data_IF_445146346097
#
_entry.id   IF_445146346097
#
_cell.length_a   1.000
_cell.length_b   1.000
_cell.length_c   1.000
_cell.angle_alpha   90.00
_cell.angle_beta   90.00
_cell.angle_gamma   90.00
#
_symmetry.space_group_name_H-M   'P 1'
#
loop_
_entity.id
_entity.type
_entity.pdbx_description
1 polymer ?
#
# COMPACT_ATOMS: atom_id res chain seq x y z
N UNK A 1 -10.62 -43.41 25.14
CA UNK A 1 -11.02 -42.61 23.64
C UNK A 1 -10.22 -41.28 24.38
N UNK A 2 -9.59 -41.06 23.66
CA UNK A 2 -8.23 -40.19 24.38
C UNK A 2 -8.90 -38.95 23.70
N UNK A 3 -9.26 -37.80 24.46
CA UNK A 3 -9.72 -36.27 24.57
C UNK A 3 -8.35 -35.27 23.82
N UNK A 4 -7.90 -35.93 22.46
CA UNK A 4 -7.34 -34.39 21.80
C UNK A 4 -7.72 -33.06 22.05
N UNK A 5 -6.58 -32.60 23.26
CA UNK A 5 -6.85 -31.11 23.53
C UNK A 5 -6.78 -30.08 22.52
N UNK A 6 -7.89 -29.12 22.25
CA UNK A 6 -7.91 -28.11 21.19
C UNK A 6 -7.22 -26.83 21.39
N UNK A 7 -5.99 -27.04 22.98
CA UNK A 7 -5.17 -25.95 23.21
C UNK A 7 -4.08 -26.07 22.27
N UNK A 8 -3.81 -27.58 21.59
CA UNK A 8 -2.17 -27.53 20.84
C UNK A 8 -2.54 -27.12 19.66
N UNK A 9 -3.28 -26.67 19.11
CA UNK A 9 -3.12 -26.11 17.66
C UNK A 9 -3.53 -24.70 17.98
N UNK A 10 -4.09 -23.89 18.83
CA UNK A 10 -4.47 -22.74 18.97
C UNK A 10 -2.63 -21.74 19.95
N UNK A 11 -2.06 -23.03 20.60
CA UNK A 11 -0.83 -22.50 21.04
C UNK A 11 -0.14 -23.29 20.06
N UNK A 12 -0.06 -23.55 18.67
CA UNK A 12 0.72 -23.93 18.16
C UNK A 12 0.90 -22.56 16.74
N UNK A 13 -0.58 -21.88 16.34
CA UNK A 13 -0.73 -21.08 15.76
C UNK A 13 -0.53 -19.96 16.30
N UNK A 14 0.07 -19.33 17.37
CA UNK A 14 0.06 -17.99 18.37
C UNK A 14 1.23 -18.53 18.48
N UNK A 15 2.37 -19.14 18.91
CA UNK A 15 4.09 -19.75 18.49
C UNK A 15 4.35 -19.73 17.24
N UNK A 16 3.38 -20.37 15.94
CA UNK A 16 4.16 -19.60 14.72
C UNK A 16 3.77 -18.58 13.94
N UNK A 17 2.56 -17.92 14.37
CA UNK A 17 2.55 -16.88 14.24
C UNK A 17 4.08 -15.37 14.59
N UNK A 18 4.19 -15.55 16.07
CA UNK A 18 4.78 -15.15 16.83
C UNK A 18 6.59 -15.25 16.05
N UNK A 19 6.66 -16.58 15.74
CA UNK A 19 7.88 -16.68 14.89
C UNK A 19 7.85 -16.10 13.93
N UNK A 20 7.00 -15.88 12.98
CA UNK A 20 6.61 -15.04 12.15
C UNK A 20 7.28 -14.20 11.48
N UNK A 21 6.42 -13.43 12.57
CA UNK A 21 6.58 -11.73 13.03
C UNK A 21 8.23 -11.78 13.24
N UNK A 22 8.65 -12.68 14.18
CA UNK A 22 10.41 -12.41 14.47
C UNK A 22 11.68 -13.05 13.42
N UNK A 23 11.15 -13.92 12.40
CA UNK A 23 12.02 -13.82 11.28
C UNK A 23 11.57 -12.79 9.99
N UNK A 24 9.85 -11.93 10.42
CA UNK A 24 10.39 -11.06 9.48
C UNK A 24 10.75 -9.84 9.71
N UNK A 25 11.12 -9.56 11.22
CA UNK A 25 12.36 -8.45 11.72
C UNK A 25 13.64 -8.42 11.35
N UNK A 26 14.10 -9.91 11.31
CA UNK A 26 15.22 -10.15 11.22
C UNK A 26 15.58 -10.04 9.29
N UNK A 27 14.73 -10.22 8.60
CA UNK A 27 15.53 -9.96 6.98
C UNK A 27 15.41 -8.24 6.72
N UNK A 28 14.74 -7.85 7.46
CA UNK A 28 14.34 -6.27 7.56
C UNK A 28 15.49 -5.21 7.89
N UNK A 29 15.95 -5.98 8.93
CA UNK A 29 17.62 -4.59 9.53
C UNK A 29 18.35 -4.06 8.32
N UNK A 30 18.57 -5.35 7.89
CA UNK A 30 19.45 -5.17 6.72
C UNK A 30 18.77 -3.97 5.06
N UNK A 31 17.65 -3.94 4.71
CA UNK A 31 16.75 -2.88 4.34
C UNK A 31 16.54 -1.93 4.70
N UNK A 32 16.38 -1.27 6.28
CA UNK A 32 15.90 -0.41 7.04
C UNK A 32 17.49 0.59 6.79
N UNK A 33 18.78 -0.57 7.49
CA UNK A 33 19.87 -0.07 8.32
C UNK A 33 20.61 0.59 6.61
N UNK A 34 20.20 0.39 5.16
CA UNK A 34 20.19 0.88 3.50
C UNK A 34 19.86 2.25 3.76
N UNK A 35 18.60 2.57 4.29
CA UNK A 35 17.98 3.62 3.93
C UNK A 35 18.53 4.85 4.69
N UNK A 36 20.17 5.08 5.83
CA UNK A 36 20.27 6.15 6.39
C UNK A 36 21.02 6.73 5.30
N UNK A 37 21.57 6.40 4.07
CA UNK A 37 22.45 7.16 3.66
C UNK A 37 21.77 7.72 2.71
N UNK A 38 20.15 8.53 2.38
CA UNK A 38 20.21 9.25 1.76
C UNK A 38 20.02 10.46 2.66
N UNK A 39 21.16 11.40 2.62
CA UNK A 39 21.47 12.66 2.87
C UNK A 39 20.33 13.59 2.48
N UNK A 40 19.30 13.63 3.24
CA UNK A 40 18.09 14.42 2.83
C UNK A 40 18.42 15.76 2.86
N UNK A 41 18.00 16.43 1.56
CA UNK A 41 18.62 17.98 1.36
C UNK A 41 18.40 18.74 2.37
N UNK A 42 18.48 19.82 3.05
CA UNK A 42 18.29 20.63 4.49
C UNK A 42 16.73 21.16 3.49
N UNK A 43 15.97 21.11 4.37
CA UNK A 43 14.71 21.85 4.08
C UNK A 43 14.69 23.01 5.24
N UNK A 44 14.09 23.95 4.83
CA UNK A 44 13.86 24.94 6.21
C UNK A 44 12.35 24.52 6.74
N UNK A 45 12.11 24.55 7.68
CA UNK A 45 11.00 23.82 8.60
C UNK A 45 11.34 22.62 8.57
N UNK A 46 9.84 22.24 9.79
CA UNK A 46 9.93 20.28 10.30
C UNK A 46 9.41 19.77 9.26
N UNK A 47 10.14 19.10 8.72
CA UNK A 47 10.14 17.77 8.00
C UNK A 47 10.63 16.61 8.22
N UNK A 48 9.34 15.48 8.30
CA UNK A 48 9.80 14.06 8.84
C UNK A 48 9.29 12.97 7.67
N UNK A 49 10.15 12.47 7.76
CA UNK A 49 9.73 11.03 6.79
C UNK A 49 9.31 9.72 7.63
N UNK A 50 8.07 9.27 7.62
CA UNK A 50 7.75 8.21 8.10
C UNK A 50 7.71 7.10 7.50
N UNK A 51 8.85 5.92 7.75
CA UNK A 51 8.56 4.97 7.24
C UNK A 51 7.19 3.99 7.67
N UNK A 52 6.31 3.58 6.69
CA UNK A 52 5.20 2.37 7.77
C UNK A 52 5.82 0.81 6.71
N UNK A 53 6.70 0.39 7.02
CA UNK A 53 6.36 -0.93 6.63
C UNK A 53 5.32 -2.03 7.04
N UNK A 54 4.81 -2.88 6.33
CA UNK A 54 3.82 -3.86 6.71
C UNK A 54 4.28 -4.99 5.93
N UNK A 55 4.64 -6.00 7.01
CA UNK A 55 4.89 -7.22 6.62
C UNK A 55 4.17 -8.40 5.70
N UNK A 56 4.23 -8.00 4.92
CA UNK A 56 3.19 -8.84 4.28
C UNK A 56 1.22 -8.63 4.20
N UNK A 57 1.50 -7.64 4.93
CA UNK A 57 -0.46 -7.71 5.42
C UNK A 57 -0.97 -6.83 4.81
N UNK A 58 -0.30 -6.34 3.92
CA UNK A 58 -0.73 -5.14 2.54
C UNK A 58 -0.81 -5.86 1.77
N UNK A 59 -2.18 -5.90 1.08
CA UNK A 59 -2.78 -6.03 -0.57
C UNK A 59 -2.44 -4.79 -1.51
N UNK A 60 -1.12 -4.52 -1.63
CA UNK A 60 -0.81 -3.55 -2.48
C UNK A 60 -1.58 -3.08 -3.88
N UNK A 61 -2.44 -3.87 -4.54
CA UNK A 61 -2.84 -3.99 -5.70
C UNK A 61 -4.17 -3.85 -5.97
N UNK A 62 -4.73 -3.15 -4.60
CA UNK A 62 -6.15 -2.64 -4.41
C UNK A 62 -5.96 -1.07 -3.75
N UNK A 63 -4.62 -1.07 -3.22
CA UNK A 63 -4.38 0.49 -3.03
C UNK A 63 -4.80 1.71 -3.87
N UNK A 64 -4.30 1.76 -5.28
CA UNK A 64 -3.83 2.35 -6.49
C UNK A 64 -4.35 1.48 -7.65
N UNK A 65 -5.99 1.40 -8.04
CA UNK A 65 -6.63 0.64 -8.90
C UNK A 65 -6.78 1.68 -10.38
N UNK A 66 -6.62 1.01 -11.31
CA UNK A 66 -6.92 1.72 -12.84
C UNK A 66 -8.39 1.67 -12.43
N UNK A 67 -8.89 2.90 -12.80
CA UNK A 67 -10.37 3.17 -13.30
C UNK A 67 -10.76 3.93 -14.30
N UNK A 68 -10.18 3.36 -15.46
CA UNK A 68 -10.28 3.97 -17.03
C UNK A 68 -11.79 3.56 -17.06
N UNK A 69 -12.11 2.26 -17.26
CA UNK A 69 -13.17 1.85 -17.47
C UNK A 69 -14.15 0.40 -17.23
N UNK A 70 -15.03 -0.14 -17.46
CA UNK A 70 -15.78 -1.79 -16.93
C UNK A 70 -15.24 -2.18 -18.46
N UNK A 71 -15.13 -1.86 -19.19
CA UNK A 71 -15.30 -2.65 -20.42
C UNK A 71 -14.13 -3.05 -20.39
N UNK A 72 -14.02 -4.74 -21.14
CA UNK A 72 -13.36 -5.38 -21.48
C UNK A 72 -11.74 -4.94 -22.70
N UNK A 73 -10.81 -5.66 -21.65
CA UNK A 73 -9.46 -4.44 -22.20
C UNK A 73 -9.24 -4.27 -21.79
N UNK A 74 -10.02 -3.16 -20.88
CA UNK A 74 -9.17 -2.08 -20.14
C UNK A 74 -8.29 -2.25 -19.23
N UNK A 75 -7.58 -1.43 -18.18
CA UNK A 75 -6.78 -1.56 -17.65
C UNK A 75 -7.30 -2.18 -16.19
N UNK A 76 -8.46 -1.79 -16.16
CA UNK A 76 -9.32 -2.25 -14.91
C UNK A 76 -9.54 -3.55 -15.12
N UNK A 77 -10.23 -3.61 -16.57
CA UNK A 77 -10.17 -4.96 -16.47
C UNK A 77 -9.67 -6.38 -16.53
N UNK A 78 -8.36 -5.63 -16.80
CA UNK A 78 -7.07 -6.69 -15.95
C UNK A 78 -6.51 -7.22 -14.98
N UNK A 79 -6.65 -5.41 -14.50
CA UNK A 79 -6.62 -5.83 -12.83
C UNK A 79 -7.84 -6.63 -12.17
N UNK A 80 -9.15 -6.51 -12.72
CA UNK A 80 -10.12 -7.38 -11.84
C UNK A 80 -10.19 -8.89 -12.57
N UNK A 81 -9.24 -9.59 -14.05
CA UNK A 81 -9.16 -10.19 -14.15
C UNK A 81 -8.06 -11.18 -13.20
N UNK A 82 -6.96 -10.59 -13.34
CA UNK A 82 -5.57 -11.17 -12.52
C UNK A 82 -5.85 -11.66 -11.32
N UNK A 83 -6.77 -10.72 -10.74
CA UNK A 83 -7.24 -10.49 -9.34
C UNK A 83 -8.54 -12.16 -8.73
N UNK A 84 -9.19 -12.75 -9.98
CA UNK A 84 -9.80 -13.91 -9.78
C UNK A 84 -11.40 -12.95 -10.30
N UNK A 85 -11.59 -11.53 -10.44
CA UNK A 85 -12.50 -11.27 -10.31
C UNK A 85 -12.97 -10.51 -8.72
N UNK A 86 -14.23 -10.03 -8.80
CA UNK A 86 -14.78 -9.50 -7.65
C UNK A 86 -15.37 -10.27 -6.87
N UNK A 87 -15.23 -10.60 -5.74
CA UNK A 87 -15.89 -11.06 -4.90
C UNK A 87 -17.37 -11.08 -4.86
N UNK A 88 -18.14 -12.34 -4.80
CA UNK A 88 -19.71 -12.28 -4.63
C UNK A 88 -20.29 -13.65 -4.13
N UNK A 89 -21.29 -13.77 -4.02
CA UNK A 89 -21.92 -15.43 -3.87
C UNK A 89 -21.54 -16.15 -4.36
N UNK A 90 -21.68 -15.96 -5.50
CA UNK A 90 -21.07 -16.81 -6.96
C UNK A 90 -19.25 -17.02 -7.23
N UNK A 91 -18.82 -16.02 -6.49
CA UNK A 91 -17.36 -15.80 -6.78
C UNK A 91 -16.41 -15.83 -5.57
N UNK A 92 -16.39 -16.68 -4.69
CA UNK A 92 -15.89 -16.48 -3.18
C UNK A 92 -14.18 -16.63 -3.22
N UNK A 93 -13.78 -16.90 -4.44
CA UNK A 93 -12.25 -16.56 -4.62
C UNK A 93 -12.20 -15.03 -5.00
N UNK A 94 -12.65 -14.03 -5.14
CA UNK A 94 -12.71 -12.96 -5.98
C UNK A 94 -11.80 -11.89 -4.94
N UNK A 95 -10.81 -11.07 -5.19
CA UNK A 95 -9.75 -10.36 -4.67
C UNK A 95 -9.74 -9.31 -5.01
N UNK A 96 -10.68 -8.54 -6.39
CA UNK A 96 -10.56 -7.57 -6.72
C UNK A 96 -11.82 -6.67 -5.71
N UNK A 97 -11.45 -4.84 -6.26
CA UNK A 97 -12.66 -4.33 -5.74
C UNK A 97 -13.53 -4.04 -6.90
N UNK A 98 -14.93 -3.97 -6.71
CA UNK A 98 -15.70 -3.48 -7.69
C UNK A 98 -15.48 -1.84 -8.68
N UNK A 99 -15.63 -1.80 -9.44
CA UNK A 99 -15.02 -0.19 -9.66
C UNK A 99 -16.00 0.47 -9.22
N UNK A 100 -17.24 0.36 -8.67
CA UNK A 100 -18.31 1.84 -7.94
C UNK A 100 -17.43 1.43 -6.33
N UNK A 101 -17.12 0.61 -5.88
CA UNK A 101 -16.39 0.93 -4.75
C UNK A 101 -14.95 1.73 -4.26
N UNK A 102 -14.52 1.29 -5.68
CA UNK A 102 -13.17 2.43 -5.56
C UNK A 102 -13.78 4.18 -5.65
N UNK A 103 -12.87 4.53 -4.95
CA UNK A 103 -12.97 5.93 -4.46
C UNK A 103 -11.99 6.88 -5.34
N UNK A 104 -12.86 7.48 -6.37
CA UNK A 104 -12.08 8.02 -7.29
C UNK A 104 -11.04 8.98 -7.35
N UNK A 105 -10.05 9.30 -8.15
CA UNK A 105 -8.71 9.92 -8.02
C UNK A 105 -8.43 10.29 -9.32
N UNK A 106 -7.85 11.88 -9.83
CA UNK A 106 -7.49 12.07 -10.95
C UNK A 106 -6.43 13.09 -10.69
N UNK A 107 -5.17 12.07 -11.26
CA UNK A 107 -3.98 12.76 -11.55
C UNK A 107 -4.18 14.01 -12.35
N UNK A 108 -3.25 14.55 -11.85
CA UNK A 108 -3.31 16.34 -13.12
C UNK A 108 -2.11 15.77 -14.08
N UNK A 109 -1.32 15.28 -13.48
CA UNK A 109 0.24 15.20 -14.76
C UNK A 109 0.23 13.91 -15.56
N UNK A 110 -1.22 13.12 -15.90
CA UNK A 110 -1.24 12.20 -16.91
C UNK A 110 -3.30 12.22 -16.91
N UNK A 111 -3.71 11.92 -18.03
CA UNK A 111 -4.61 11.80 -18.88
C UNK A 111 -5.70 10.46 -18.07
N UNK A 112 -4.87 9.34 -17.08
CA UNK A 112 -5.43 7.97 -16.66
C UNK A 112 -6.29 8.29 -15.18
N UNK A 113 -7.36 7.96 -15.28
CA UNK A 113 -8.45 7.55 -13.97
C UNK A 113 -7.52 6.50 -13.34
N UNK A 114 -7.84 6.34 -11.61
CA UNK A 114 -7.33 6.02 -10.71
C UNK A 114 -8.68 6.06 -9.53
N UNK A 115 -8.33 4.75 -8.44
CA UNK A 115 -9.80 4.79 -7.39
C UNK A 115 -8.53 3.90 -6.46
N UNK A 116 -8.71 4.46 -5.38
CA UNK A 116 -8.50 4.35 -4.05
C UNK A 116 -9.46 3.19 -3.74
N UNK A 117 -8.73 2.11 -2.14
CA UNK A 117 -9.18 1.21 -1.65
C UNK A 117 -10.68 2.34 -0.58
N UNK A 118 -11.65 1.88 -0.46
CA UNK A 118 -12.90 2.34 0.62
C UNK A 118 -12.54 2.71 1.21
N UNK A 119 -11.33 1.82 2.60
CA UNK A 119 -10.93 2.48 3.32
C UNK A 119 -9.66 3.69 3.40
N UNK A 120 -9.51 4.29 1.90
CA UNK A 120 -9.22 5.74 2.01
C UNK A 120 -10.25 6.71 1.95
N UNK A 121 -11.45 6.90 2.48
CA UNK A 121 -12.34 7.69 2.40
C UNK A 121 -11.90 8.49 3.55
N UNK A 122 -12.68 9.57 4.31
CA UNK A 122 -12.70 10.31 5.35
C UNK A 122 -13.58 9.49 6.73
N UNK A 123 -12.06 9.41 7.82
CA UNK A 123 -12.94 8.56 9.09
C UNK A 123 -12.79 9.54 9.81
N UNK A 124 -13.31 8.39 11.19
CA UNK A 124 -13.69 9.21 12.19
C UNK A 124 -12.60 8.41 13.42
N UNK A 125 -11.61 8.43 13.58
CA UNK A 125 -10.96 7.97 14.93
C UNK A 125 -11.58 8.60 16.33
N UNK A 126 -12.06 7.21 17.04
CA UNK A 126 -12.59 7.48 18.74
C UNK A 126 -11.56 6.74 19.21
N UNK A 127 -11.49 7.56 20.56
CA UNK A 127 -10.68 6.91 21.46
C UNK A 127 -11.46 7.21 22.89
N UNK A 128 -11.41 6.25 23.66
CA UNK A 128 -13.01 6.07 24.28
C UNK A 128 -14.12 6.66 23.87
N UNK A 129 -14.30 8.34 24.42
CA UNK A 129 -15.43 9.36 24.63
C UNK A 129 -15.09 10.44 23.86
N UNK A 130 -13.48 10.30 23.21
CA UNK A 130 -13.26 11.33 22.17
C UNK A 130 -13.30 10.85 20.85
N UNK A 131 -13.57 11.07 19.99
CA UNK A 131 -14.24 11.44 18.02
C UNK A 131 -13.56 12.75 17.70
N UNK A 132 -12.70 12.08 16.48
CA UNK A 132 -11.83 13.23 16.00
C UNK A 132 -12.31 13.03 14.41
N UNK A 133 -12.78 13.79 13.65
CA UNK A 133 -12.97 13.86 12.31
C UNK A 133 -11.34 13.52 11.79
N UNK A 134 -11.20 13.28 10.59
CA UNK A 134 -9.77 13.19 9.48
C UNK A 134 -10.18 13.04 8.79
N UNK A 135 -9.98 13.60 7.64
CA UNK A 135 -9.58 13.34 5.78
C UNK A 135 -8.94 11.92 5.62
N UNK A 136 -9.28 11.53 4.39
CA UNK A 136 -9.08 10.45 3.80
C UNK A 136 -7.93 10.50 3.03
N UNK A 137 -7.08 9.61 2.57
CA UNK A 137 -6.28 9.76 1.33
C UNK A 137 -6.89 10.41 0.35
N UNK A 138 -8.09 9.56 -0.23
CA UNK A 138 -8.82 10.41 -1.23
C UNK A 138 -9.04 11.94 -1.25
N UNK A 139 -9.27 12.53 0.07
CA UNK A 139 -9.66 13.74 0.35
C UNK A 139 -8.36 14.74 -0.06
N UNK A 140 -6.86 14.16 0.90
CA UNK A 140 -6.08 14.71 0.68
C UNK A 140 -5.16 15.43 -0.65
N UNK A 141 -5.60 13.84 -1.37
CA UNK A 141 -5.21 13.76 -2.92
C UNK A 141 -5.99 15.00 -3.53
N UNK A 142 -7.19 15.04 -3.55
CA UNK A 142 -8.11 16.32 -4.32
C UNK A 142 -7.46 17.31 -3.87
N UNK A 143 -7.03 17.55 -2.66
CA UNK A 143 -7.11 18.73 -1.94
C UNK A 143 -5.12 19.26 -2.03
N UNK A 144 -4.94 18.13 -3.27
CA UNK A 144 -3.07 18.85 -3.49
C UNK A 144 -2.34 18.03 -2.62
N UNK A 145 -2.67 17.51 -1.14
CA UNK A 145 -2.30 17.05 -0.04
C UNK A 145 -1.40 15.95 -0.07
N UNK A 146 -1.96 15.02 -1.12
CA UNK A 146 -0.70 13.74 -1.02
C UNK A 146 -0.57 13.64 -2.78
N UNK A 147 0.35 12.75 -3.10
CA UNK A 147 0.57 12.30 -4.22
C UNK A 147 1.08 11.04 -4.21
N UNK A 148 0.84 9.96 -5.32
CA UNK A 148 1.41 8.57 -5.25
C UNK A 148 2.66 8.90 -6.12
N UNK A 149 3.68 7.85 -5.21
CA UNK A 149 4.87 7.59 -6.47
C UNK A 149 4.80 6.12 -6.20
N UNK A 150 4.90 5.27 -7.75
CA UNK A 150 4.80 3.93 -7.92
C UNK A 150 5.97 3.31 -8.60
N UNK A 151 6.43 2.57 -8.50
CA UNK A 151 7.15 1.58 -9.07
C UNK A 151 8.65 2.32 -9.26
N UNK A 152 8.89 2.85 -7.60
CA UNK A 152 10.47 2.87 -7.07
C UNK A 152 10.68 2.31 -6.60
N UNK A 153 12.50 2.10 -6.89
CA UNK A 153 13.41 1.16 -6.16
C UNK A 153 14.63 1.70 -5.45
N UNK A 154 15.53 1.07 -4.77
CA UNK A 154 16.34 1.80 -4.25
C UNK A 154 17.42 1.72 -5.79
N UNK A 155 18.43 2.81 -5.98
CA UNK A 155 19.59 3.29 -5.92
C UNK A 155 20.59 2.10 -5.77
N UNK A 156 20.80 1.53 -6.93
CA UNK A 156 22.22 0.32 -6.97
C UNK A 156 23.29 1.08 -6.48
N UNK A 157 23.41 2.82 -6.52
CA UNK A 157 24.52 3.88 -5.75
C UNK A 157 23.81 4.92 -5.78
N UNK A 158 24.24 5.36 -5.23
CA UNK A 158 23.83 6.95 -5.32
C UNK A 158 24.42 8.14 -6.26
N UNK A 159 23.75 8.54 -7.57
CA UNK A 159 23.77 9.18 -7.95
C UNK A 159 23.33 10.87 -7.80
N UNK A 160 23.83 11.95 -8.24
CA UNK A 160 23.34 13.45 -8.25
C UNK A 160 22.54 13.38 -9.06
N UNK A 161 21.54 14.72 -9.10
CA UNK A 161 20.58 15.24 -9.68
C UNK A 161 21.14 15.34 -11.96
N UNK A 162 22.53 16.36 -11.22
CA UNK A 162 23.27 16.54 -13.02
C UNK A 162 23.41 14.83 -13.38
N UNK A 163 24.02 13.95 -12.89
CA UNK A 163 24.29 12.76 -13.41
C UNK A 163 22.81 12.29 -13.94
N UNK A 164 21.97 12.24 -13.19
CA UNK A 164 20.42 11.60 -13.64
C UNK A 164 20.29 12.63 -15.14
N UNK A 165 20.18 13.75 -15.38
CA UNK A 165 19.87 14.96 -16.25
C UNK A 165 20.45 14.18 -17.08
N UNK A 166 21.73 13.48 -17.28
CA UNK A 166 23.08 13.36 -17.89
C UNK A 166 22.84 12.03 -18.32
N UNK A 167 21.52 11.93 -18.32
CA UNK A 167 21.71 10.02 -18.65
C UNK A 167 22.09 9.05 -18.26
N UNK A 168 22.44 9.14 -16.64
CA UNK A 168 22.87 8.39 -15.91
C UNK A 168 22.40 6.58 -16.28
N UNK A 169 23.32 5.57 -16.22
CA UNK A 169 23.05 4.22 -16.88
C UNK A 169 21.94 3.78 -15.37
N UNK A 170 21.02 3.85 -15.60
CA UNK A 170 20.24 3.01 -14.75
C UNK A 170 19.89 3.45 -12.87
N UNK A 171 19.04 4.22 -12.53
CA UNK A 171 18.94 4.14 -10.76
C UNK A 171 18.67 2.19 -10.71
#
# INVERSE_FOLDING_TARGET
MGHHSSNNRREFLKKLGCSFAAGSLASLIPQLALMPRAMAQSATGYRALVCVYLAGANDSWNWLVPRDSESSGSRYDTYRLTRGGVYSGSNSSGLALAFNDLLPITPSNQPSAYGLHPANADFTAVNGSAAQAHSGIQSLFNQGKAAFVCNTGTLVRPISKSEYENGAPRP
#
